data_IF_842295846070
#
_entry.id   IF_842295846070
#
_cell.length_a   1.000
_cell.length_b   1.000
_cell.length_c   1.000
_cell.angle_alpha   90.00
_cell.angle_beta   90.00
_cell.angle_gamma   90.00
#
_symmetry.space_group_name_H-M   'P 1'
#
loop_
_entity.id
_entity.type
_entity.pdbx_description
1 polymer ?
#
# COMPACT_ATOMS: atom_id res chain seq x y z
N UNK A 1 -29.99 -11.03 -25.93
CA UNK A 1 -29.09 -11.55 -25.26
C UNK A 1 -27.63 -10.57 -25.15
N UNK A 2 -27.48 -9.88 -23.85
CA UNK A 2 -26.43 -8.85 -23.99
C UNK A 2 -24.82 -10.14 -23.77
N UNK A 3 -23.95 -9.85 -24.87
CA UNK A 3 -22.67 -10.64 -24.37
C UNK A 3 -21.62 -9.85 -23.70
N UNK A 4 -22.26 -10.68 -21.94
CA UNK A 4 -21.51 -9.59 -21.03
C UNK A 4 -19.78 -10.18 -20.61
N UNK A 5 -19.01 -10.51 -21.83
CA UNK A 5 -18.27 -11.20 -20.86
C UNK A 5 -16.90 -10.14 -22.36
N UNK A 6 -16.25 -9.34 -20.89
CA UNK A 6 -15.30 -8.27 -21.36
C UNK A 6 -13.99 -9.37 -21.32
N UNK A 7 -12.67 -9.92 -22.29
CA UNK A 7 -11.82 -10.65 -21.09
C UNK A 7 -10.72 -8.87 -20.97
N UNK A 8 -10.97 -7.90 -20.91
CA UNK A 8 -10.11 -6.89 -20.54
C UNK A 8 -10.54 -6.47 -19.03
N UNK A 9 -11.73 -6.37 -18.97
CA UNK A 9 -12.68 -5.66 -17.37
C UNK A 9 -12.00 -7.47 -17.06
N UNK A 10 -12.14 -8.66 -16.99
CA UNK A 10 -12.11 -9.80 -16.04
C UNK A 10 -10.33 -9.59 -15.90
N UNK A 11 -9.91 -9.25 -16.89
CA UNK A 11 -7.75 -9.06 -16.35
C UNK A 11 -7.60 -8.05 -15.53
N UNK A 12 -8.27 -7.19 -15.57
CA UNK A 12 -8.28 -5.95 -14.67
C UNK A 12 -8.90 -6.03 -13.78
N UNK A 13 -9.85 -6.79 -13.28
CA UNK A 13 -10.62 -7.03 -12.20
C UNK A 13 -9.51 -8.24 -11.55
N UNK A 14 -8.96 -9.08 -11.76
CA UNK A 14 -8.29 -10.12 -11.72
C UNK A 14 -6.80 -9.10 -10.84
N UNK A 15 -5.90 -8.34 -11.69
CA UNK A 15 -5.39 -7.23 -11.78
C UNK A 15 -5.06 -6.69 -10.15
N UNK A 16 -6.42 -6.02 -10.03
CA UNK A 16 -6.84 -5.49 -8.97
C UNK A 16 -6.97 -5.85 -7.63
N UNK A 17 -7.64 -7.12 -8.13
CA UNK A 17 -7.66 -8.14 -7.02
C UNK A 17 -6.65 -8.49 -6.36
N UNK A 18 -5.41 -9.03 -7.44
CA UNK A 18 -3.87 -8.93 -6.36
C UNK A 18 -3.15 -8.27 -6.13
N UNK A 19 -3.56 -6.64 -6.60
CA UNK A 19 -3.13 -5.56 -6.05
C UNK A 19 -3.97 -5.71 -4.66
N UNK A 20 -4.75 -5.67 -4.18
CA UNK A 20 -5.68 -5.33 -2.99
C UNK A 20 -4.73 -6.62 -1.92
N UNK A 21 -4.89 -8.27 -2.73
CA UNK A 21 -4.16 -8.68 -2.03
C UNK A 21 -2.79 -8.58 -1.32
N UNK A 22 -2.08 -7.68 -1.87
CA UNK A 22 -0.55 -7.10 -1.48
C UNK A 22 -0.85 -6.47 -0.53
N UNK A 23 -1.88 -5.48 -0.84
CA UNK A 23 -2.14 -4.23 0.08
C UNK A 23 -2.69 -5.21 1.83
N UNK A 24 -3.64 -5.60 1.43
CA UNK A 24 -3.78 -6.51 2.82
C UNK A 24 -2.36 -7.54 3.42
N UNK A 25 -1.65 -8.11 3.20
CA UNK A 25 -0.55 -8.43 3.26
C UNK A 25 0.38 -7.41 3.66
N UNK A 26 0.82 -6.35 3.14
CA UNK A 26 1.54 -5.11 3.70
C UNK A 26 0.88 -4.59 5.19
N UNK A 27 -0.36 -4.50 5.37
CA UNK A 27 -1.06 -4.18 6.68
C UNK A 27 -1.15 -4.85 7.50
N UNK A 28 -0.90 -6.20 6.81
CA UNK A 28 -0.49 -7.32 8.43
C UNK A 28 0.96 -7.48 8.89
N UNK A 29 1.66 -6.96 7.88
CA UNK A 29 3.37 -7.05 8.21
C UNK A 29 3.66 -6.07 9.08
N UNK A 30 2.74 -4.67 9.37
CA UNK A 30 2.82 -3.47 9.78
C UNK A 30 2.34 -4.42 11.07
N UNK A 31 0.80 -4.87 11.00
CA UNK A 31 0.46 -5.45 12.80
C UNK A 31 1.13 -5.68 13.49
N UNK A 32 1.87 -7.23 12.53
CA UNK A 32 2.58 -7.97 13.05
C UNK A 32 4.26 -7.89 13.69
N UNK A 33 4.41 -6.93 13.00
CA UNK A 33 5.75 -5.90 13.91
C UNK A 33 5.89 -4.98 14.39
N UNK A 34 4.17 -4.62 14.96
CA UNK A 34 3.64 -3.42 15.81
C UNK A 34 4.38 -1.98 14.88
N UNK A 35 4.44 -1.50 13.80
CA UNK A 35 4.81 -0.68 13.55
C UNK A 35 4.10 0.30 13.28
N UNK A 36 2.40 0.39 13.36
CA UNK A 36 1.40 0.96 13.16
C UNK A 36 1.14 2.52 13.80
N UNK A 37 2.48 2.45 14.52
CA UNK A 37 2.15 4.23 15.45
C UNK A 37 4.02 4.16 14.83
N UNK A 38 4.68 4.17 13.79
CA UNK A 38 6.40 4.55 13.56
C UNK A 38 5.95 5.54 12.88
N UNK A 39 5.05 6.31 11.47
CA UNK A 39 5.11 7.53 11.73
C UNK A 39 3.53 7.97 12.11
N UNK A 40 4.31 9.16 13.11
CA UNK A 40 3.66 10.21 13.99
C UNK A 40 2.39 11.65 13.42
N UNK A 41 2.67 11.11 11.92
CA UNK A 41 1.79 11.92 11.06
C UNK A 41 1.44 11.78 9.75
N UNK A 42 0.27 12.19 8.94
CA UNK A 42 -0.46 12.34 8.01
C UNK A 42 -1.00 13.15 7.29
N UNK A 43 -1.30 13.33 6.18
CA UNK A 43 -0.71 12.55 5.41
C UNK A 43 0.83 12.68 4.92
N UNK A 44 1.14 13.80 4.99
CA UNK A 44 3.23 13.64 5.68
C UNK A 44 3.88 12.54 6.40
N UNK A 45 4.65 12.39 5.93
CA UNK A 45 5.84 11.34 6.80
C UNK A 45 7.19 12.52 7.76
N UNK A 46 7.00 12.36 8.71
CA UNK A 46 8.39 13.53 9.06
C UNK A 46 8.27 14.50 8.86
N UNK A 47 6.90 15.21 8.16
CA UNK A 47 7.16 16.49 7.64
C UNK A 47 7.85 16.66 6.28
N UNK A 48 8.17 15.43 5.65
CA UNK A 48 8.20 15.40 4.25
C UNK A 48 6.90 15.19 3.56
N UNK A 49 6.65 15.32 1.94
CA UNK A 49 5.00 14.94 1.96
C UNK A 49 5.22 13.34 1.30
N UNK A 50 4.55 12.57 1.77
CA UNK A 50 4.50 10.96 1.18
C UNK A 50 5.38 10.55 0.61
N UNK A 51 5.23 10.96 -0.77
CA UNK A 51 5.71 10.60 -1.94
C UNK A 51 7.26 10.87 -1.72
N UNK A 52 7.83 11.57 -1.34
CA UNK A 52 9.41 12.59 -1.18
C UNK A 52 9.88 12.13 -0.18
N UNK A 53 9.47 11.31 1.01
CA UNK A 53 10.39 10.71 2.09
C UNK A 53 11.43 10.15 1.79
N UNK A 54 12.10 10.41 2.34
CA UNK A 54 13.53 9.97 1.72
C UNK A 54 14.14 8.18 2.31
N UNK A 55 14.14 7.55 0.98
CA UNK A 55 14.28 6.11 0.76
C UNK A 55 15.44 5.17 2.52
N UNK A 56 16.42 6.05 2.54
CA UNK A 56 17.62 5.65 3.61
C UNK A 56 16.76 5.77 5.11
N UNK A 57 16.00 6.87 5.28
CA UNK A 57 15.11 6.77 6.24
C UNK A 57 13.77 5.76 6.33
N UNK A 58 13.66 5.10 5.62
CA UNK A 58 12.77 4.24 5.50
C UNK A 58 13.64 2.83 5.90
N UNK A 59 13.56 2.71 7.82
CA UNK A 59 14.37 1.38 8.59
C UNK A 59 13.41 1.49 9.68
N UNK A 60 13.54 0.07 10.06
CA UNK A 60 12.76 -0.34 11.25
C UNK A 60 10.99 -0.35 10.91
N UNK A 61 10.54 -0.25 11.92
CA UNK A 61 8.70 -0.20 11.63
C UNK A 61 8.73 0.94 10.56
N UNK A 62 9.17 2.16 10.55
CA UNK A 62 9.12 3.45 9.11
C UNK A 62 9.22 2.28 7.98
N UNK A 63 9.80 1.74 7.74
CA UNK A 63 9.86 0.46 6.48
C UNK A 63 8.80 0.24 6.22
N UNK A 64 7.91 -0.99 7.03
CA UNK A 64 6.81 -1.43 7.31
C UNK A 64 5.37 -0.52 7.13
N UNK A 65 5.40 0.47 7.76
CA UNK A 65 4.34 1.48 7.83
C UNK A 65 4.61 2.16 6.77
N UNK A 66 5.40 2.88 6.26
CA UNK A 66 5.30 3.55 5.22
C UNK A 66 5.43 2.88 3.87
N UNK A 67 5.98 1.51 3.48
CA UNK A 67 6.05 0.77 2.42
C UNK A 67 4.13 0.68 2.33
N UNK A 68 3.29 0.27 3.27
CA UNK A 68 1.82 -0.24 3.31
C UNK A 68 1.15 1.00 2.60
N UNK A 69 1.46 2.38 3.42
CA UNK A 69 0.93 3.44 2.91
C UNK A 69 1.05 3.78 1.60
N UNK A 70 2.62 3.58 0.88
CA UNK A 70 2.62 4.31 -0.43
C UNK A 70 2.08 3.10 -1.45
N UNK A 71 2.12 1.53 -0.97
CA UNK A 71 0.68 0.49 -1.79
C UNK A 71 -0.33 1.47 -1.50
N UNK A 72 -1.08 1.10 -0.65
CA UNK A 72 -2.11 1.97 -0.42
C UNK A 72 -3.40 3.28 -1.05
N UNK A 73 -1.78 3.73 -1.68
CA UNK A 73 -2.44 5.02 -2.49
C UNK A 73 -2.61 4.44 -4.24
N UNK A 74 -2.21 3.50 -4.33
CA UNK A 74 -1.69 2.79 -6.08
C UNK A 74 -3.02 1.76 -6.31
N UNK A 75 -3.70 1.05 -5.31
CA UNK A 75 -4.37 0.24 -5.20
C UNK A 75 -6.10 0.99 -5.17
#
# INVERSE_FOLDING_TARGET
MVNGYSKALHRYAVFVACCTLLLIIAGGLVTSTQSGLSVPDWPNSYGYFMFAFPLDQMVGGIFYEHSHRLIASVV
#
